data_IF_616175711172
#
_entry.id   IF_616175711172
#
_cell.length_a   1.000
_cell.length_b   1.000
_cell.length_c   1.000
_cell.angle_alpha   90.00
_cell.angle_beta   90.00
_cell.angle_gamma   90.00
#
_symmetry.space_group_name_H-M   'P 1'
#
loop_
_entity.id
_entity.type
_entity.pdbx_description
1 polymer ?
#
# COMPACT_ATOMS: atom_id res chain seq x y z
N UNK A 1 -4.93 18.24 5.29
CA UNK A 1 -4.56 17.58 4.52
C UNK A 1 -6.34 17.15 4.11
N UNK A 2 -6.87 16.97 2.75
CA UNK A 2 -7.70 16.16 2.69
C UNK A 2 -8.25 15.23 3.23
N UNK A 3 -9.56 14.71 3.39
CA UNK A 3 -9.65 13.68 4.49
C UNK A 3 -9.53 12.59 3.49
N UNK A 4 -9.80 12.46 2.07
CA UNK A 4 -9.40 11.29 1.53
C UNK A 4 -8.10 10.70 1.53
N UNK A 5 -7.00 11.60 1.68
CA UNK A 5 -5.68 11.48 1.55
C UNK A 5 -5.50 10.84 3.23
N UNK A 6 -5.85 11.09 4.21
CA UNK A 6 -5.78 10.28 5.31
C UNK A 6 -6.40 8.95 5.45
N UNK A 7 -7.32 8.81 4.74
CA UNK A 7 -8.06 7.52 3.97
C UNK A 7 -7.06 6.59 3.77
N UNK A 8 -6.50 7.00 2.84
CA UNK A 8 -5.73 6.34 1.49
C UNK A 8 -4.27 6.01 2.89
N UNK A 9 -3.59 6.91 3.23
CA UNK A 9 -2.38 6.26 4.67
C UNK A 9 -3.13 4.98 5.69
N UNK A 10 -4.15 5.64 6.14
CA UNK A 10 -4.76 4.28 6.56
C UNK A 10 -4.88 2.63 6.10
N UNK A 11 -5.41 3.34 4.81
CA UNK A 11 -5.62 1.80 4.22
C UNK A 11 -4.12 1.31 3.78
N UNK A 12 -3.38 2.12 2.99
CA UNK A 12 -1.93 1.80 3.12
C UNK A 12 -1.35 1.01 4.37
N UNK A 13 -1.75 1.72 5.30
CA UNK A 13 -0.91 0.88 6.87
C UNK A 13 -1.84 -0.48 6.55
N UNK A 14 -2.98 -0.18 6.82
CA UNK A 14 -3.80 -1.97 7.02
C UNK A 14 -3.19 -3.06 5.58
N UNK A 15 -3.08 -2.35 4.67
CA UNK A 15 -2.27 -3.47 3.27
C UNK A 15 -1.64 -4.08 4.10
N UNK A 16 -0.44 -3.39 4.77
CA UNK A 16 0.77 -3.83 5.03
C UNK A 16 0.62 -4.49 6.22
N UNK A 17 -0.15 -4.19 7.24
CA UNK A 17 -0.46 -5.27 8.61
C UNK A 17 -0.99 -6.32 7.77
N UNK A 18 -2.08 -6.06 6.87
CA UNK A 18 -2.65 -7.65 6.32
C UNK A 18 -1.89 -8.30 5.54
N UNK A 19 -0.54 -8.03 4.97
CA UNK A 19 0.17 -8.53 4.10
C UNK A 19 0.90 -9.72 5.22
N UNK A 20 1.77 -8.70 6.17
CA UNK A 20 2.31 -10.00 7.89
C UNK A 20 1.54 -10.75 8.04
N UNK A 21 -0.07 -10.49 8.12
CA UNK A 21 -1.08 -11.45 8.84
C UNK A 21 -1.04 -12.73 7.87
N UNK A 22 -1.17 -12.35 6.44
CA UNK A 22 -1.57 -13.74 5.62
C UNK A 22 -0.04 -14.40 5.35
N UNK A 23 1.41 -13.83 5.73
CA UNK A 23 2.61 -14.38 5.38
C UNK A 23 2.35 -15.23 6.90
N UNK A 24 2.22 -14.66 7.76
CA UNK A 24 2.25 -15.72 9.33
C UNK A 24 1.22 -17.08 9.03
N UNK A 25 0.06 -16.82 8.76
CA UNK A 25 -1.05 -17.76 9.05
C UNK A 25 -0.51 -18.46 7.51
N UNK A 26 0.37 -18.13 5.98
CA UNK A 26 1.02 -18.95 5.34
C UNK A 26 1.84 -20.14 5.61
N UNK A 27 2.83 -19.17 6.27
CA UNK A 27 4.11 -20.46 6.96
C UNK A 27 3.44 -21.52 7.99
N UNK A 28 2.65 -20.82 9.00
CA UNK A 28 1.78 -21.60 9.66
C UNK A 28 1.24 -23.04 8.87
N UNK A 29 0.70 -22.65 7.87
CA UNK A 29 -0.12 -23.75 7.17
C UNK A 29 0.71 -24.30 6.45
N UNK A 30 2.46 -24.27 5.93
CA UNK A 30 3.05 -25.02 5.44
C UNK A 30 3.87 -25.91 6.33
N UNK A 31 3.87 -25.39 7.84
CA UNK A 31 4.54 -26.31 8.46
C UNK A 31 3.37 -27.03 8.91
N UNK A 32 2.10 -27.11 8.76
CA UNK A 32 1.53 -27.86 9.36
C UNK A 32 1.16 -29.02 8.04
N UNK A 33 1.02 -28.42 6.86
CA UNK A 33 1.31 -29.62 5.78
C UNK A 33 2.56 -30.40 5.61
N UNK A 34 3.65 -30.16 6.80
CA UNK A 34 5.06 -31.05 6.84
C UNK A 34 4.55 -32.00 8.27
N UNK A 35 4.03 -31.35 9.35
CA UNK A 35 3.30 -32.18 10.36
C UNK A 35 2.08 -33.31 10.03
N UNK A 36 1.38 -32.86 9.03
CA UNK A 36 0.69 -33.94 8.56
C UNK A 36 1.00 -34.85 7.66
N UNK A 37 1.75 -34.93 6.87
CA UNK A 37 2.07 -35.55 5.92
C UNK A 37 3.37 -36.66 6.14
N UNK A 38 4.01 -36.19 7.06
CA UNK A 38 4.87 -36.94 7.98
C UNK A 38 4.61 -37.52 9.34
N UNK A 39 3.58 -37.26 10.16
CA UNK A 39 2.98 -37.83 11.36
C UNK A 39 1.69 -38.45 10.99
N UNK A 40 1.10 -38.67 10.08
CA UNK A 40 0.47 -39.42 9.62
C UNK A 40 0.65 -40.55 8.53
N UNK A 41 1.82 -40.50 8.08
CA UNK A 41 2.46 -41.15 7.13
C UNK A 41 1.67 -42.69 7.78
N UNK A 42 1.09 -43.42 7.74
CA UNK A 42 0.93 -44.94 7.94
C UNK A 42 -0.84 -44.61 8.69
N UNK A 43 -1.66 -43.94 8.54
CA UNK A 43 -3.27 -43.67 9.13
C UNK A 43 -3.82 -43.66 7.56
N UNK A 44 -3.14 -43.23 6.50
CA UNK A 44 -3.84 -42.82 5.49
C UNK A 44 -5.12 -43.71 4.64
N UNK A 45 -5.28 -44.81 5.61
CA UNK A 45 -6.55 -45.27 4.78
C UNK A 45 -7.83 -45.48 5.91
N UNK A 46 -7.86 -44.72 7.16
CA UNK A 46 -8.35 -44.56 7.82
C UNK A 46 -9.15 -43.24 7.85
N UNK A 47 -8.69 -42.60 6.98
CA UNK A 47 -9.69 -40.89 6.63
C UNK A 47 -10.15 -41.36 4.82
N UNK A 48 -9.77 -41.88 4.37
CA UNK A 48 -10.05 -41.95 2.50
C UNK A 48 -9.47 -40.54 2.12
N UNK A 49 -8.38 -40.14 2.64
CA UNK A 49 -7.88 -39.13 1.94
C UNK A 49 -6.39 -39.63 1.49
N UNK A 50 -5.98 -39.32 -0.23
CA UNK A 50 -4.68 -39.80 -0.40
C UNK A 50 -3.97 -38.81 -0.27
N UNK A 51 -3.07 -38.91 1.47
CA UNK A 51 -2.07 -37.86 1.44
C UNK A 51 -0.95 -38.49 0.84
N UNK A 52 -0.54 -37.82 -0.67
CA UNK A 52 0.59 -38.26 -0.52
C UNK A 52 1.78 -37.74 -0.19
N UNK A 53 2.31 -39.09 0.38
CA UNK A 53 2.64 -38.71 2.27
C UNK A 53 4.23 -38.29 2.28
N UNK A 54 5.03 -38.90 2.58
CA UNK A 54 6.45 -37.86 3.10
C UNK A 54 6.49 -37.07 1.43
N UNK A 55 6.90 -37.29 0.34
CA UNK A 55 7.14 -36.49 -0.75
C UNK A 55 5.87 -35.60 -1.00
N UNK A 56 4.59 -36.08 -0.86
CA UNK A 56 3.64 -34.80 -1.30
C UNK A 56 3.79 -33.71 -0.13
N UNK A 57 4.06 -34.03 0.95
CA UNK A 57 3.87 -33.10 2.02
C UNK A 57 4.63 -32.16 1.68
N UNK A 58 6.12 -32.40 1.19
CA UNK A 58 7.20 -31.39 0.61
C UNK A 58 6.72 -30.61 -0.11
N UNK A 59 6.40 -31.00 -1.24
CA UNK A 59 5.63 -30.20 -2.36
C UNK A 59 4.51 -29.56 -1.83
N UNK A 60 3.50 -29.79 -1.32
CA UNK A 60 2.93 -29.39 -0.66
C UNK A 60 3.58 -27.89 0.19
N UNK A 61 4.21 -28.30 1.22
CA UNK A 61 4.90 -27.08 1.82
C UNK A 61 5.73 -25.90 0.87
N UNK A 62 6.18 -26.57 -0.02
CA UNK A 62 7.06 -25.55 -1.39
C UNK A 62 6.20 -24.83 -1.98
N UNK A 63 5.04 -25.41 -2.70
CA UNK A 63 3.85 -24.53 -2.91
C UNK A 63 3.07 -23.86 -2.04
N UNK A 64 2.49 -23.91 -0.89
CA UNK A 64 2.14 -23.30 0.05
C UNK A 64 3.14 -21.83 0.39
N UNK A 65 4.25 -22.14 0.33
CA UNK A 65 5.03 -21.05 0.94
C UNK A 65 5.51 -19.93 -0.32
N UNK A 66 5.46 -20.62 -1.69
CA UNK A 66 5.75 -19.75 -2.79
C UNK A 66 4.56 -18.89 -2.92
N UNK A 67 3.20 -19.35 -2.68
CA UNK A 67 2.18 -18.73 -2.86
C UNK A 67 1.82 -17.52 -1.55
N UNK A 68 2.00 -18.08 -0.29
CA UNK A 68 2.20 -17.15 0.66
C UNK A 68 3.43 -16.24 0.34
N UNK A 69 4.61 -16.13 -0.11
CA UNK A 69 5.60 -15.19 -0.30
C UNK A 69 5.18 -14.19 -1.52
N UNK A 70 4.50 -14.07 -2.28
CA UNK A 70 4.16 -13.93 -3.90
C UNK A 70 2.82 -13.00 -3.15
N UNK A 71 1.51 -13.77 -2.45
CA UNK A 71 0.90 -12.97 -1.83
C UNK A 71 1.10 -11.97 -0.87
N UNK A 72 2.19 -12.04 -0.20
CA UNK A 72 2.83 -10.51 1.01
C UNK A 72 3.27 -9.84 -0.02
N UNK A 73 4.19 -10.52 -1.13
CA UNK A 73 4.97 -9.28 -1.96
C UNK A 73 3.96 -8.57 -2.87
N UNK A 74 2.86 -8.73 -2.75
CA UNK A 74 1.78 -8.27 -3.62
C UNK A 74 0.62 -7.45 -2.89
N UNK A 75 0.59 -8.07 -1.95
CA UNK A 75 -0.26 -7.06 -0.59
C UNK A 75 0.80 -6.15 -0.19
N UNK A 76 1.84 -6.41 0.30
CA UNK A 76 2.73 -5.09 0.61
C UNK A 76 3.05 -4.00 -0.10
N UNK A 77 3.65 -4.49 -1.56
CA UNK A 77 3.82 -3.60 -2.44
C UNK A 77 2.40 -2.41 -3.35
N UNK A 78 1.37 -3.30 -3.34
CA UNK A 78 0.44 -2.54 -3.02
C UNK A 78 0.14 -1.54 -2.07
N UNK A 79 0.10 -1.80 -0.81
CA UNK A 79 -0.03 -0.82 -0.10
C UNK A 79 1.76 0.26 0.02
N UNK A 80 2.72 -0.06 -0.19
CA UNK A 80 3.85 0.99 -0.08
C UNK A 80 3.44 1.49 -2.00
N UNK A 81 2.60 1.21 -2.96
CA UNK A 81 2.60 1.87 -3.86
C UNK A 81 1.48 3.19 -3.38
N UNK A 82 0.72 2.79 -3.08
CA UNK A 82 -0.51 4.11 -1.94
C UNK A 82 0.78 4.83 -1.65
N UNK A 83 1.37 4.48 -0.83
CA UNK A 83 2.58 5.67 -0.05
C UNK A 83 3.37 6.62 -1.15
N UNK A 84 3.38 5.93 -2.15
CA UNK A 84 4.59 6.57 -3.35
C UNK A 84 3.65 7.69 -4.03
N UNK A 85 2.36 6.91 -4.42
CA UNK A 85 1.53 8.49 -5.29
C UNK A 85 1.16 9.18 -3.84
N UNK A 86 0.80 9.37 -2.65
CA UNK A 86 0.57 10.03 -1.62
C UNK A 86 1.43 11.15 -1.39
N UNK A 87 3.12 10.35 -1.61
CA UNK A 87 3.79 11.17 -1.58
C UNK A 87 4.22 12.33 -2.89
N UNK A 88 4.00 11.51 -3.99
CA UNK A 88 3.76 12.66 -5.37
C UNK A 88 3.11 13.73 -5.29
N UNK A 89 2.21 13.42 -4.57
CA UNK A 89 0.48 14.56 -4.64
C UNK A 89 1.11 15.42 -3.27
N UNK A 90 1.43 14.94 -2.16
CA UNK A 90 2.12 16.08 -1.48
C UNK A 90 3.42 17.12 -1.75
N UNK A 91 3.84 16.61 -2.81
CA UNK A 91 5.27 17.20 -2.90
C UNK A 91 4.76 17.55 -4.81
N UNK A 92 4.12 17.42 -5.06
CA UNK A 92 3.24 18.55 -6.09
C UNK A 92 2.69 19.76 -5.66
N UNK A 93 1.62 19.22 -4.32
CA UNK A 93 1.09 20.28 -3.58
C UNK A 93 1.78 21.40 -3.19
N UNK A 94 3.13 21.18 -2.64
CA UNK A 94 4.25 22.29 -1.95
C UNK A 94 4.85 22.58 -3.29
N UNK A 95 5.11 22.40 -3.93
CA UNK A 95 5.43 22.69 -5.34
C UNK A 95 4.60 23.87 -6.09
N UNK A 96 3.43 23.74 -6.04
CA UNK A 96 1.98 24.44 -6.57
C UNK A 96 2.68 25.80 -5.68
N UNK A 97 2.16 25.49 -4.37
CA UNK A 97 2.32 26.45 -3.24
C UNK A 97 3.32 27.65 -3.26
N UNK A 98 4.58 27.16 -3.09
CA UNK A 98 5.85 27.72 -3.61
C UNK A 98 6.15 28.59 -4.64
N UNK A 99 5.51 27.97 -6.04
CA UNK A 99 5.35 29.23 -7.48
C UNK A 99 4.28 30.02 -7.01
N UNK A 100 3.27 29.78 -6.56
CA UNK A 100 2.22 30.82 -6.56
C UNK A 100 2.29 31.75 -5.22
N UNK A 101 3.45 31.70 -4.45
CA UNK A 101 3.99 32.95 -3.35
C UNK A 101 5.18 33.56 -4.16
N UNK A 102 5.89 32.77 -5.03
CA UNK A 102 7.00 33.30 -5.69
C UNK A 102 6.38 34.46 -6.87
N UNK A 103 5.44 33.96 -7.16
CA UNK A 103 4.26 34.87 -8.24
C UNK A 103 4.06 35.95 -7.68
N UNK A 104 3.37 35.92 -6.42
CA UNK A 104 2.88 37.03 -5.62
C UNK A 104 4.13 37.82 -5.24
N UNK A 105 5.18 37.55 -4.94
CA UNK A 105 6.25 38.49 -4.36
C UNK A 105 6.78 39.08 -5.90
N UNK A 106 6.53 38.36 -6.66
CA UNK A 106 7.36 38.71 -8.48
C UNK A 106 6.52 40.09 -9.09
N UNK A 107 5.04 39.98 -8.62
CA UNK A 107 3.93 41.33 -9.36
C UNK A 107 4.33 42.01 -8.66
N UNK A 108 4.74 43.20 -9.72
CA UNK A 108 5.14 44.52 -9.57
C UNK A 108 3.90 45.45 -9.01
N UNK A 109 4.18 46.10 -7.95
CA UNK A 109 2.66 46.47 -7.32
C UNK A 109 2.18 47.22 -8.59
N UNK A 110 0.77 47.00 -8.77
CA UNK A 110 -0.29 47.83 -9.60
C UNK A 110 -0.23 49.26 -9.62
N UNK A 111 0.68 50.33 -10.14
CA UNK A 111 0.63 51.99 -9.82
C UNK A 111 -0.53 51.99 -9.87
N UNK A 112 -0.84 52.65 -8.15
CA UNK A 112 -2.31 53.20 -7.84
C UNK A 112 -3.05 53.50 -8.95
N UNK A 113 -3.89 53.49 -10.04
CA UNK A 113 -4.67 54.29 -10.45
C UNK A 113 -4.71 55.19 -10.49
N UNK A 114 -4.40 56.54 -11.32
CA UNK A 114 -4.47 58.01 -11.33
C UNK A 114 -5.51 58.32 -11.02
N UNK A 115 -5.48 59.10 -10.16
CA UNK A 115 -6.60 59.98 -9.26
C UNK A 115 -7.28 60.82 -10.41
N UNK A 116 -9.26 60.08 -10.44
CA UNK A 116 -9.74 60.53 -11.26
C UNK A 116 -9.45 62.44 -11.22
N UNK A 117 -9.74 62.91 -12.73
CA UNK A 117 -9.82 64.35 -13.53
C UNK A 117 -10.39 64.98 -12.26
N UNK A 118 -10.41 65.94 -11.22
CA UNK A 118 -11.23 66.97 -10.84
C UNK A 118 -11.86 67.95 -11.65
N UNK A 119 -13.45 67.30 -11.70
CA UNK A 119 -14.23 68.18 -12.62
C UNK A 119 -14.44 69.83 -12.18
N UNK A 120 -13.87 70.03 -12.70
CA UNK A 120 -13.91 71.63 -12.79
C UNK A 120 -15.93 71.86 -12.61
N UNK A 121 -16.04 72.38 -11.50
CA UNK A 121 -17.44 72.54 -10.87
C UNK A 121 -17.72 74.59 -11.90
N UNK A 122 -18.54 74.30 -12.76
CA UNK A 122 -18.99 75.83 -13.43
C UNK A 122 -19.43 76.66 -12.91
#
# INVERSE_FOLDING_TARGET
MERRFTALRIIGTVLKILAWIVLLFGILGAIASLVVGFGLSGQEQLLGLDLAGPLGAIAMFITILIVAIFNFLALYAAGEAIYVFLSIEENSRRTAYILQQQYVSYQPGYASPAAPPAYDEE
#
